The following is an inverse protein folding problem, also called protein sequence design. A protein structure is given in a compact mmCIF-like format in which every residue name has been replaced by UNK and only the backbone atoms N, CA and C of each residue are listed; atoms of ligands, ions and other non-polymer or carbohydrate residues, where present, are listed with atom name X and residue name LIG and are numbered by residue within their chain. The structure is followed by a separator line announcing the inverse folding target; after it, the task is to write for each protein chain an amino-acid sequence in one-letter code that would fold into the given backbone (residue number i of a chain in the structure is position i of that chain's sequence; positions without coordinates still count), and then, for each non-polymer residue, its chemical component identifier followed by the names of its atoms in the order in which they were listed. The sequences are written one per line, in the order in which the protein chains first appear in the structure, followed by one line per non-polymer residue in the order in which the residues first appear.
data_IF_155142553004
#
_entry.id   IF_155142553004
#
_cell.length_a   1.000
_cell.length_b   1.000
_cell.length_c   1.000
_cell.angle_alpha   90.00
_cell.angle_beta   90.00
_cell.angle_gamma   90.00
#
_symmetry.space_group_name_H-M   'P 1'
#
loop_
_entity.id
_entity.type
_entity.pdbx_description
1 polymer ?
#
# COMPACT_ATOMS: atom_id res chain seq x y z
N UNK A 1 0.88 -8.27 -31.16
CA UNK A 1 0.65 -9.62 -31.00
C UNK A 1 0.29 -9.18 -29.09
N UNK A 2 -1.06 -9.35 -28.80
CA UNK A 2 -1.35 -9.27 -27.47
C UNK A 2 -0.89 -10.05 -26.20
N UNK A 3 0.08 -9.27 -25.93
CA UNK A 3 0.67 -10.17 -24.16
C UNK A 3 0.07 -10.77 -24.00
N UNK A 4 -0.18 -12.44 -23.43
CA UNK A 4 -1.17 -13.34 -23.24
C UNK A 4 -1.19 -13.06 -21.62
N UNK A 5 -0.23 -12.30 -21.02
CA UNK A 5 -0.39 -11.97 -19.69
C UNK A 5 -1.08 -10.60 -19.23
N UNK A 6 -1.78 -10.01 -20.09
CA UNK A 6 -2.28 -8.60 -20.14
C UNK A 6 -3.89 -9.29 -20.23
N UNK A 7 -4.03 -9.87 -21.20
CA UNK A 7 -5.54 -10.39 -21.51
C UNK A 7 -5.82 -11.20 -20.10
N UNK A 8 -5.22 -12.02 -19.25
CA UNK A 8 -5.53 -12.49 -18.07
C UNK A 8 -5.63 -11.80 -17.17
N UNK A 9 -4.68 -10.49 -16.87
CA UNK A 9 -4.58 -10.02 -15.85
C UNK A 9 -6.04 -8.81 -15.98
N UNK A 10 -6.43 -8.03 -17.57
CA UNK A 10 -7.51 -7.33 -17.30
C UNK A 10 -8.93 -8.40 -17.11
N UNK A 11 -8.81 -9.45 -17.39
CA UNK A 11 -10.07 -10.16 -17.46
C UNK A 11 -10.26 -10.54 -15.83
N UNK A 12 -9.46 -10.87 -15.28
CA UNK A 12 -9.59 -11.20 -13.38
C UNK A 12 -10.14 -9.65 -12.83
N UNK A 13 -9.43 -8.38 -13.21
CA UNK A 13 -9.81 -7.30 -12.79
C UNK A 13 -11.43 -6.88 -13.23
N UNK A 14 -11.34 -7.55 -14.69
CA UNK A 14 -12.87 -7.04 -14.57
C UNK A 14 -14.11 -7.63 -13.86
N UNK A 15 -13.65 -9.12 -13.51
CA UNK A 15 -14.12 -9.96 -12.73
C UNK A 15 -14.67 -9.62 -11.32
N UNK A 16 -13.80 -9.12 -10.74
CA UNK A 16 -13.48 -8.99 -9.36
C UNK A 16 -14.32 -7.41 -9.00
N UNK A 17 -14.38 -6.53 -10.08
CA UNK A 17 -15.22 -5.21 -10.12
C UNK A 17 -16.59 -5.26 -10.35
N UNK A 18 -17.34 -7.16 -10.82
CA UNK A 18 -18.82 -7.33 -10.93
C UNK A 18 -18.74 -7.84 -9.86
N UNK A 19 -17.89 -8.53 -8.94
CA UNK A 19 -18.21 -9.02 -7.94
C UNK A 19 -18.60 -8.34 -6.59
N UNK A 20 -17.36 -6.92 -7.12
CA UNK A 20 -17.82 -6.25 -5.53
C UNK A 20 -19.32 -5.26 -5.70
N UNK A 21 -20.10 -5.73 -7.14
CA UNK A 21 -21.20 -4.70 -7.25
C UNK A 21 -22.28 -6.11 -6.79
N UNK A 22 -22.03 -7.07 -6.30
CA UNK A 22 -22.99 -8.43 -5.64
C UNK A 22 -23.33 -9.29 -6.82
N UNK A 23 -22.67 -9.30 -8.35
CA UNK A 23 -22.83 -10.21 -9.42
C UNK A 23 -22.44 -11.64 -9.00
N UNK A 24 -22.94 -12.46 -9.25
CA UNK A 24 -21.84 -13.59 -9.32
C UNK A 24 -21.67 -14.23 -10.43
N UNK A 25 -20.36 -14.62 -10.20
CA UNK A 25 -19.09 -14.51 -11.05
C UNK A 25 -18.71 -16.06 -11.24
N UNK A 26 -18.53 -16.84 -12.49
CA UNK A 26 -18.42 -18.36 -12.08
C UNK A 26 -16.93 -18.07 -13.03
N UNK A 27 -15.89 -18.35 -11.73
CA UNK A 27 -14.80 -18.12 -11.34
C UNK A 27 -13.95 -19.66 -12.66
N UNK A 28 -14.92 -20.71 -12.68
CA UNK A 28 -14.42 -21.98 -13.07
C UNK A 28 -14.42 -21.63 -14.79
N UNK A 29 -14.86 -20.66 -15.74
CA UNK A 29 -14.03 -20.08 -16.78
C UNK A 29 -13.67 -19.11 -16.94
N UNK A 30 -12.95 -18.37 -15.68
CA UNK A 30 -11.77 -17.50 -16.25
C UNK A 30 -10.83 -18.42 -16.51
N UNK A 31 -9.87 -18.84 -15.43
CA UNK A 31 -8.98 -19.99 -15.75
C UNK A 31 -8.33 -20.78 -14.52
N UNK A 32 -8.62 -22.29 -14.84
CA UNK A 32 -8.51 -23.16 -13.92
C UNK A 32 -7.07 -23.10 -13.16
N UNK A 33 -6.44 -23.20 -12.33
CA UNK A 33 -5.21 -23.17 -11.26
C UNK A 33 -5.06 -22.06 -11.56
N UNK A 34 -4.26 -21.34 -12.58
CA UNK A 34 -4.00 -20.29 -12.89
C UNK A 34 -4.34 -18.41 -12.21
N UNK A 35 -5.54 -18.59 -11.91
CA UNK A 35 -6.53 -17.54 -11.60
C UNK A 35 -6.17 -17.73 -10.26
N UNK A 36 -6.11 -18.85 -9.45
CA UNK A 36 -5.93 -18.84 -7.84
C UNK A 36 -4.57 -18.78 -7.42
N UNK A 37 -3.31 -18.70 -8.24
CA UNK A 37 -1.97 -19.00 -8.10
C UNK A 37 -2.04 -17.46 -8.13
N UNK A 38 -2.20 -17.08 -9.50
CA UNK A 38 -2.38 -15.28 -9.86
C UNK A 38 -3.13 -14.70 -8.49
N UNK A 39 -4.05 -14.78 -8.29
CA UNK A 39 -4.78 -13.94 -6.87
C UNK A 39 -3.94 -14.19 -5.76
N UNK A 40 -3.37 -15.23 -5.35
CA UNK A 40 -2.50 -15.47 -4.23
C UNK A 40 -1.06 -14.89 -4.04
N UNK A 41 -0.66 -15.13 -5.75
CA UNK A 41 0.37 -13.73 -6.29
C UNK A 41 0.44 -12.80 -5.97
N UNK A 42 0.02 -12.36 -6.49
CA UNK A 42 -0.97 -10.50 -6.20
C UNK A 42 -1.04 -10.08 -4.78
N UNK A 43 -1.44 -10.87 -4.19
CA UNK A 43 -1.75 -10.79 -2.57
C UNK A 43 -0.71 -10.24 -1.93
N UNK A 44 0.26 -11.71 -2.09
CA UNK A 44 1.61 -11.40 -1.44
C UNK A 44 2.12 -10.37 -2.17
N UNK A 45 2.36 -9.89 -3.22
CA UNK A 45 2.81 -9.09 -3.56
C UNK A 45 2.75 -7.78 -2.74
N UNK A 46 1.17 -7.51 -3.15
CA UNK A 46 0.52 -6.20 -1.97
C UNK A 46 1.03 -6.28 -0.37
N UNK A 47 1.24 -7.60 -0.20
CA UNK A 47 1.64 -7.41 1.39
C UNK A 47 3.31 -7.43 1.28
N UNK A 48 4.04 -7.44 0.43
CA UNK A 48 5.32 -7.41 0.53
C UNK A 48 5.57 -5.77 -0.03
N UNK A 49 4.61 -5.02 -0.84
CA UNK A 49 4.79 -3.85 -0.99
C UNK A 49 4.11 -2.95 0.45
N UNK A 50 3.32 -3.69 1.06
CA UNK A 50 2.84 -2.92 2.09
C UNK A 50 4.13 -3.08 3.43
N UNK A 51 3.92 -4.16 3.21
CA UNK A 51 5.74 -4.63 4.37
C UNK A 51 6.82 -3.76 3.88
N UNK A 52 7.30 -3.49 2.66
CA UNK A 52 8.78 -3.01 2.00
C UNK A 52 8.02 -0.99 2.56
N UNK A 53 6.60 -1.18 2.42
CA UNK A 53 6.61 0.69 2.21
C UNK A 53 6.06 0.56 3.74
N UNK A 54 6.27 -0.28 4.84
CA UNK A 54 6.32 0.23 6.50
C UNK A 54 7.51 0.06 6.83
N UNK A 55 8.36 -1.06 6.38
CA UNK A 55 9.69 -0.87 6.52
C UNK A 55 10.75 -0.11 5.92
N UNK A 56 10.48 0.82 4.38
CA UNK A 56 10.66 1.87 4.10
C UNK A 56 10.20 3.31 4.94
N UNK A 57 9.44 3.03 5.47
CA UNK A 57 8.53 4.56 6.19
C UNK A 57 8.23 5.63 5.23
N UNK A 58 7.40 6.45 6.03
CA UNK A 58 6.54 7.82 5.35
C UNK A 58 7.86 8.96 4.95
N UNK A 59 7.76 9.25 4.01
CA UNK A 59 8.04 10.93 3.22
C UNK A 59 8.02 11.51 4.60
N UNK A 60 8.08 13.06 4.95
CA UNK A 60 7.47 14.19 5.80
C UNK A 60 6.05 14.50 4.60
N UNK A 61 6.29 14.71 3.50
CA UNK A 61 5.18 14.41 2.61
C UNK A 61 4.39 13.64 2.72
N UNK A 62 4.43 12.51 2.80
CA UNK A 62 2.91 11.69 3.33
C UNK A 62 2.92 11.72 4.24
N UNK A 63 3.52 12.09 5.42
CA UNK A 63 3.18 12.24 6.88
C UNK A 63 2.26 13.07 7.49
N UNK A 64 2.93 14.05 6.49
CA UNK A 64 1.96 15.34 6.48
C UNK A 64 0.77 15.30 5.67
N UNK A 65 0.22 14.22 5.12
CA UNK A 65 -1.04 14.32 4.63
C UNK A 65 -1.63 13.38 5.38
N UNK A 66 -1.07 12.27 5.73
CA UNK A 66 -1.75 11.29 6.91
C UNK A 66 -2.20 12.40 8.37
N UNK A 67 -1.03 12.99 8.60
CA UNK A 67 -1.92 13.75 10.21
C UNK A 67 -2.42 14.95 9.75
N UNK A 68 -2.89 15.56 8.38
CA UNK A 68 -3.32 16.90 7.85
C UNK A 68 -2.75 18.10 8.57
N UNK A 69 -1.54 17.82 8.25
CA UNK A 69 -0.71 19.17 9.40
C UNK A 69 0.22 19.55 7.80
N UNK A 70 0.46 20.60 7.85
CA UNK A 70 2.08 21.50 6.87
C UNK A 70 3.49 20.44 7.44
N UNK A 71 3.99 20.61 6.21
CA UNK A 71 4.87 19.89 6.04
C UNK A 71 6.26 20.62 7.18
N UNK A 72 6.09 21.79 7.15
CA UNK A 72 6.72 22.43 8.76
C UNK A 72 6.18 22.29 9.98
N UNK A 73 4.56 21.65 10.32
CA UNK A 73 4.90 21.03 11.53
C UNK A 73 5.13 19.71 11.52
N UNK A 74 5.62 18.99 10.80
CA UNK A 74 6.15 17.76 10.72
C UNK A 74 7.72 17.76 11.21
N UNK A 75 8.17 19.09 10.79
CA UNK A 75 9.71 19.22 10.82
C UNK A 75 9.43 19.73 12.93
N UNK A 76 8.73 20.74 12.56
CA UNK A 76 8.60 21.14 14.48
C UNK A 76 8.45 19.53 14.91
N UNK A 77 7.72 18.81 14.68
CA UNK A 77 7.23 17.78 15.73
C UNK A 77 8.67 16.56 15.78
N UNK A 78 9.14 16.90 15.00
CA UNK A 78 10.91 16.35 14.35
C UNK A 78 11.73 16.64 15.76
N UNK A 79 12.07 18.46 15.42
CA UNK A 79 12.67 19.17 16.05
C UNK A 79 12.47 19.10 17.32
N UNK A 80 11.28 18.72 17.96
CA UNK A 80 10.69 19.00 19.31
C UNK A 80 10.22 17.39 19.89
N UNK A 81 11.37 16.60 19.28
CA UNK A 81 11.48 14.99 19.62
C UNK A 81 10.14 14.16 19.90
N UNK A 82 8.80 14.88 19.21
CA UNK A 82 7.31 14.07 19.21
C UNK A 82 7.48 12.87 18.46
N UNK A 83 8.20 13.18 17.51
CA UNK A 83 8.18 12.30 16.34
C UNK A 83 9.79 11.96 16.05
N UNK A 84 10.11 10.53 16.16
CA UNK A 84 11.41 10.36 15.47
C UNK A 84 11.91 9.59 13.94
N UNK A 85 12.72 10.08 13.82
CA UNK A 85 12.84 9.95 11.97
C UNK A 85 14.19 8.80 11.97
N UNK A 86 14.17 8.38 11.08
CA UNK A 86 15.09 7.33 10.37
C UNK A 86 15.98 8.05 9.17
N UNK A 87 17.08 7.15 8.85
CA UNK A 87 17.84 7.50 7.20
C UNK A 87 17.48 6.45 6.52
N UNK A 88 17.21 6.02 5.05
CA UNK A 88 17.20 5.36 4.24
C UNK A 88 17.29 5.81 2.98
N UNK A 89 18.08 5.12 2.45
CA UNK A 89 18.59 5.44 0.81
C UNK A 89 19.00 6.79 0.99
N UNK A 90 19.73 8.04 2.06
CA UNK A 90 20.05 9.05 1.94
C UNK A 90 18.99 10.21 2.15
N UNK A 91 18.09 9.69 2.55
CA UNK A 91 16.96 10.71 2.84
C UNK A 91 15.88 10.03 4.06
N UNK A 92 15.80 11.57 5.03
CA UNK A 92 14.64 11.05 5.85
C UNK A 92 13.13 10.61 5.75
N UNK A 93 13.17 9.56 6.65
CA UNK A 93 12.20 8.59 6.98
C UNK A 93 11.11 8.86 7.94
N UNK A 94 10.27 8.56 8.61
CA UNK A 94 9.60 8.19 9.21
C UNK A 94 8.46 6.96 9.72
N UNK A 95 8.82 6.56 10.54
CA UNK A 95 8.31 4.96 10.57
C UNK A 95 6.84 5.21 10.68
N UNK A 96 5.68 4.49 10.57
CA UNK A 96 4.58 4.50 10.21
C UNK A 96 3.92 4.27 12.00
N UNK A 97 4.20 3.63 12.61
CA UNK A 97 4.48 3.52 14.56
C UNK A 97 4.46 4.60 15.03
N UNK A 98 5.58 5.74 14.12
CA UNK A 98 5.89 6.65 15.18
C UNK A 98 4.97 7.85 14.71
N UNK A 99 4.13 7.95 13.59
CA UNK A 99 3.05 8.36 13.79
C UNK A 99 1.77 8.20 14.14
N UNK A 100 1.56 6.62 14.35
CA UNK A 100 0.09 6.24 14.80
C UNK A 100 0.45 6.50 16.55
N UNK A 101 1.54 6.42 17.18
CA UNK A 101 1.85 6.40 18.39
C UNK A 101 1.69 8.02 19.38
N UNK A 102 1.91 9.13 17.93
CA UNK A 102 1.40 10.53 17.99
C UNK A 102 -0.16 10.69 17.81
N UNK A 103 -0.80 10.03 17.28
CA UNK A 103 -1.96 10.31 17.19
C UNK A 103 -2.98 9.40 18.39
N UNK A 104 -1.96 8.69 18.65
CA UNK A 104 -2.99 7.91 20.43
C UNK A 104 -2.25 8.99 21.52
N UNK A 105 -1.43 9.86 21.42
CA UNK A 105 -1.24 10.52 22.07
C UNK A 105 -1.35 12.03 22.50
N UNK A 106 -1.99 12.14 21.20
CA UNK A 106 -3.14 13.88 20.92
C UNK A 106 -4.68 14.19 21.04
#
# INVERSE_FOLDING_TARGET
MKNKFKIIYDGVIKNLELEAKGEVVDWRNVAGNCAEIAKKEILKLYDLKEKVFLEAGLTMVDAAKTLGVSRRQIYNLIDAKKIKTFDFKGRKKIKIEEIQNYLKTR
#
